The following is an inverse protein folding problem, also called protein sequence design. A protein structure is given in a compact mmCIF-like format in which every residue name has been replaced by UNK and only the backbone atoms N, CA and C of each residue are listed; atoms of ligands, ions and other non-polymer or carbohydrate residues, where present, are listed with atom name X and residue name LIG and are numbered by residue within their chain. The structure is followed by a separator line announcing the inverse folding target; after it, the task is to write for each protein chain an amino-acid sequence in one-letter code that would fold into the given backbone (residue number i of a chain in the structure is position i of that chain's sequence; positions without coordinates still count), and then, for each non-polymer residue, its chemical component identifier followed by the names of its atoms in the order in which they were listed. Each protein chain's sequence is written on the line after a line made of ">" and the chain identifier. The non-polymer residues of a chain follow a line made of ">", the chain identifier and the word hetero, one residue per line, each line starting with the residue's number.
data_IF_466422603551
#
_entry.id   IF_466422603551
#
_cell.length_a   1.000
_cell.length_b   1.000
_cell.length_c   1.000
_cell.angle_alpha   90.00
_cell.angle_beta   90.00
_cell.angle_gamma   90.00
#
_symmetry.space_group_name_H-M   'P 1'
#
loop_
_entity.id
_entity.type
_entity.pdbx_description
1 polymer ?
#
# COMPACT_ATOMS: atom_id res chain seq x y z
N UNK A 1 -15.04 12.20 12.75
CA UNK A 1 -14.08 12.52 12.99
C UNK A 1 -12.89 12.65 11.90
N UNK A 2 -11.98 13.19 12.47
CA UNK A 2 -11.05 14.19 11.19
C UNK A 2 -10.13 13.60 11.01
N UNK A 3 -9.25 13.55 9.68
CA UNK A 3 -8.59 12.71 9.17
C UNK A 3 -6.75 12.96 9.62
N UNK A 4 -6.94 14.13 10.34
CA UNK A 4 -5.69 14.03 11.50
C UNK A 4 -5.64 13.34 12.63
N UNK A 5 -6.74 12.44 13.14
CA UNK A 5 -6.78 11.38 14.01
C UNK A 5 -6.56 9.95 13.50
N UNK A 6 -6.38 9.63 12.00
CA UNK A 6 -6.27 8.00 11.14
C UNK A 6 -4.89 8.71 10.75
N UNK A 7 -4.69 10.13 10.37
CA UNK A 7 -2.86 9.67 9.28
C UNK A 7 -2.65 9.74 10.24
N UNK A 8 -1.01 9.58 9.65
CA UNK A 8 0.55 9.16 10.50
C UNK A 8 0.73 11.05 10.83
N UNK A 9 0.75 11.30 11.85
CA UNK A 9 1.07 12.55 12.81
C UNK A 9 2.38 12.58 12.73
N UNK A 10 3.62 11.79 13.29
CA UNK A 10 4.58 11.81 13.34
C UNK A 10 5.76 11.50 12.16
N UNK A 11 6.73 12.42 12.03
CA UNK A 11 7.71 12.47 10.39
C UNK A 11 7.23 11.97 9.33
N UNK A 12 6.55 12.71 8.44
CA UNK A 12 6.55 12.55 7.12
C UNK A 12 7.79 12.56 6.37
N UNK A 13 8.84 11.55 5.84
CA UNK A 13 9.49 11.53 5.36
C UNK A 13 9.24 12.29 3.78
N UNK A 14 9.85 13.26 3.14
CA UNK A 14 9.54 13.90 1.72
C UNK A 14 10.66 14.07 1.00
N UNK A 15 10.42 13.98 -0.37
CA UNK A 15 12.03 14.62 -1.11
C UNK A 15 11.77 15.52 -2.16
N UNK A 16 12.26 16.15 -2.33
CA UNK A 16 12.03 17.02 -3.98
C UNK A 16 12.62 16.04 -5.21
N UNK A 17 11.48 16.83 -6.03
CA UNK A 17 11.09 15.67 -7.35
C UNK A 17 12.52 15.93 -8.29
N UNK A 18 13.35 16.66 -7.97
CA UNK A 18 15.12 16.61 -8.43
C UNK A 18 16.14 15.91 -8.12
N UNK A 19 15.47 15.25 -6.04
CA UNK A 19 16.23 14.45 -5.51
C UNK A 19 16.77 12.58 -6.42
N UNK A 20 17.81 12.99 -6.15
CA UNK A 20 18.39 11.47 -6.95
C UNK A 20 17.45 10.43 -5.87
N UNK A 21 17.20 9.46 -7.54
CA UNK A 21 16.53 7.81 -6.65
C UNK A 21 17.55 7.27 -6.49
N UNK A 22 18.73 7.00 -5.90
CA UNK A 22 19.48 6.61 -4.99
C UNK A 22 19.29 7.02 -4.09
N UNK A 23 19.60 8.47 -3.73
CA UNK A 23 18.97 8.69 -2.23
C UNK A 23 17.76 8.56 -1.72
N UNK A 24 16.75 8.80 -2.47
CA UNK A 24 15.21 8.39 -2.19
C UNK A 24 15.18 6.87 -1.77
N UNK A 25 15.87 5.77 -2.70
CA UNK A 25 15.75 4.56 -2.23
C UNK A 25 16.75 4.92 -1.00
N UNK A 26 17.70 5.00 -0.86
CA UNK A 26 18.75 4.67 0.64
C UNK A 26 17.97 5.59 1.92
N UNK A 27 17.48 7.21 1.52
CA UNK A 27 16.38 7.34 2.74
C UNK A 27 15.21 6.09 2.94
N UNK A 28 14.45 5.84 1.98
CA UNK A 28 13.71 4.86 1.82
C UNK A 28 13.81 3.43 3.04
N UNK A 29 15.17 2.71 2.41
CA UNK A 29 15.89 1.83 3.49
C UNK A 29 16.27 2.15 4.90
N UNK A 30 17.25 3.78 5.05
CA UNK A 30 17.05 3.57 6.15
C UNK A 30 15.81 4.29 7.40
N UNK A 31 15.33 4.68 6.89
CA UNK A 31 13.75 4.77 7.76
C UNK A 31 12.55 3.71 7.99
N UNK A 32 12.82 2.51 6.86
CA UNK A 32 11.82 1.94 6.57
C UNK A 32 10.52 2.52 6.09
N UNK A 33 10.88 3.11 5.08
CA UNK A 33 9.84 3.73 4.12
C UNK A 33 9.34 2.98 3.20
N UNK A 34 8.37 2.55 2.75
CA UNK A 34 8.35 2.03 1.01
C UNK A 34 7.27 2.90 0.05
N UNK A 35 7.10 4.27 0.85
CA UNK A 35 5.98 5.08 -0.30
C UNK A 35 6.59 6.64 0.66
N UNK A 36 7.21 7.43 -0.08
CA UNK A 36 7.29 9.08 -0.27
C UNK A 36 6.84 9.92 -0.91
N UNK A 37 6.09 11.41 -0.11
CA UNK A 37 6.04 11.89 -0.64
C UNK A 37 6.71 13.12 -1.79
N UNK A 38 7.04 13.07 -2.72
CA UNK A 38 7.68 14.14 -3.29
C UNK A 38 6.85 15.44 -3.83
N UNK A 39 7.79 16.87 -3.75
CA UNK A 39 7.90 17.97 -3.24
C UNK A 39 7.97 18.74 -4.29
N UNK A 40 7.45 19.69 -5.30
CA UNK A 40 8.10 20.44 -6.17
C UNK A 40 8.97 21.48 -5.48
N UNK A 41 9.61 22.26 -6.90
CA UNK A 41 10.79 23.49 -6.05
C UNK A 41 9.65 24.45 -5.03
N UNK A 42 8.65 24.34 -5.23
CA UNK A 42 7.73 25.44 -4.30
C UNK A 42 6.96 24.90 -2.98
N UNK A 43 7.80 23.41 -2.58
CA UNK A 43 7.24 22.97 -1.69
C UNK A 43 5.76 21.90 -1.60
N UNK A 44 5.46 22.20 -2.98
CA UNK A 44 4.00 21.53 -2.55
C UNK A 44 4.07 20.23 -3.25
N UNK A 45 2.65 19.48 -2.62
CA UNK A 45 2.96 17.96 -2.86
C UNK A 45 2.85 17.84 -4.66
N UNK A 46 4.09 17.55 -5.43
CA UNK A 46 3.69 17.12 -6.77
C UNK A 46 3.36 15.41 -7.08
N UNK A 47 4.03 14.69 -6.21
CA UNK A 47 3.95 13.69 -6.59
C UNK A 47 3.93 12.08 -5.36
N UNK A 48 4.18 11.25 -5.41
CA UNK A 48 4.63 9.85 -4.62
C UNK A 48 5.27 8.91 -5.31
N UNK A 49 6.30 8.75 -4.38
CA UNK A 49 7.61 7.59 -5.19
C UNK A 49 7.79 6.44 -4.25
N UNK A 50 7.02 5.40 -4.53
CA UNK A 50 7.07 3.95 -3.54
C UNK A 50 8.23 2.95 -4.60
N UNK A 51 8.46 1.58 -3.81
CA UNK A 51 9.40 0.73 -3.84
C UNK A 51 8.91 0.14 -5.12
N UNK A 52 8.05 0.16 -5.53
CA UNK A 52 7.36 -0.27 -7.16
C UNK A 52 8.01 0.82 -8.11
N UNK A 53 7.73 1.96 -7.97
CA UNK A 53 8.54 2.82 -8.89
C UNK A 53 9.57 2.70 -9.44
N UNK A 54 10.36 2.36 -8.39
CA UNK A 54 11.97 2.30 -8.10
C UNK A 54 12.25 0.85 -8.45
N UNK A 55 11.45 -0.27 -8.49
CA UNK A 55 11.59 -1.01 -9.17
C UNK A 55 11.22 -1.05 -10.97
N UNK A 56 10.33 -0.96 -11.24
CA UNK A 56 9.61 -0.86 -12.44
C UNK A 56 10.13 0.35 -13.21
N UNK A 57 10.48 1.25 -12.96
CA UNK A 57 10.47 3.03 -13.65
C UNK A 57 12.13 3.02 -13.40
N UNK A 58 12.76 2.91 -12.61
CA UNK A 58 14.79 3.18 -12.68
C UNK A 58 15.03 1.71 -12.75
N UNK A 59 14.87 0.40 -11.57
CA UNK A 59 15.53 -0.66 -12.07
C UNK A 59 15.70 -0.95 -13.40
N UNK A 60 14.01 -1.36 -14.13
CA UNK A 60 13.84 -2.94 -14.83
C UNK A 60 14.33 -2.16 -16.34
N UNK A 61 13.92 -0.42 -16.67
CA UNK A 61 14.56 -0.36 -17.72
C UNK A 61 16.07 0.00 -17.94
N UNK A 62 16.69 0.02 -16.69
CA UNK A 62 17.89 0.42 -16.59
C UNK A 62 18.85 1.74 -16.81
N UNK A 63 17.49 2.62 -16.28
CA UNK A 63 18.37 4.34 -15.56
C UNK A 63 19.13 4.36 -14.60
N UNK A 64 19.64 5.27 -14.98
CA UNK A 64 20.73 5.69 -14.01
C UNK A 64 20.31 6.16 -12.67
N UNK A 65 21.12 5.59 -11.18
CA UNK A 65 20.80 5.94 -10.00
C UNK A 65 20.45 7.38 -10.14
N UNK A 66 21.32 7.99 -10.66
CA UNK A 66 21.54 9.75 -10.74
C UNK A 66 19.81 10.10 -11.20
N UNK A 67 19.11 9.43 -11.90
CA UNK A 67 18.06 10.10 -12.17
C UNK A 67 17.11 10.89 -11.50
N UNK A 68 16.63 12.03 -12.10
CA UNK A 68 15.64 12.35 -10.88
C UNK A 68 14.62 11.92 -10.28
N UNK A 69 13.69 12.16 -9.35
CA UNK A 69 12.67 11.38 -8.77
C UNK A 69 11.59 11.38 -9.87
N UNK A 70 11.45 12.87 -10.10
CA UNK A 70 10.48 13.41 -11.38
C UNK A 70 10.42 12.28 -12.09
N UNK A 71 11.35 11.87 -12.84
CA UNK A 71 11.00 10.82 -14.18
C UNK A 71 10.42 9.59 -13.79
N UNK A 72 10.41 9.52 -12.51
CA UNK A 72 9.89 8.04 -12.42
C UNK A 72 9.30 7.79 -10.68
N UNK A 73 8.83 9.06 -10.79
CA UNK A 73 7.03 9.58 -9.10
C UNK A 73 5.77 9.02 -9.94
N UNK A 74 5.23 8.46 -9.49
CA UNK A 74 3.76 8.54 -10.08
C UNK A 74 3.01 9.98 -9.33
N UNK A 75 2.40 11.12 -10.29
CA UNK A 75 1.77 12.43 -10.57
C UNK A 75 0.51 12.36 -9.83
N UNK A 76 -0.02 13.52 -9.63
CA UNK A 76 -1.33 14.04 -8.48
C UNK A 76 -1.87 12.72 -8.06
N UNK A 77 -1.34 12.56 -6.48
CA UNK A 77 -1.46 12.35 -5.60
C UNK A 77 -2.86 12.65 -5.12
N UNK A 78 -3.94 12.05 -4.97
CA UNK A 78 -5.44 12.55 -3.73
C UNK A 78 -5.01 12.63 -2.70
N UNK A 79 -4.72 14.09 -2.10
CA UNK A 79 -4.51 14.81 -0.75
C UNK A 79 -6.03 14.98 -0.29
N UNK A 80 -5.91 14.56 1.47
CA UNK A 80 -6.80 14.94 2.05
C UNK A 80 -6.90 16.11 2.98
N UNK A 81 -6.77 17.05 3.69
CA UNK A 81 -7.02 18.29 4.49
C UNK A 81 -7.34 17.71 5.65
N UNK A 82 -6.07 17.81 6.80
CA UNK A 82 -6.47 17.49 7.85
C UNK A 82 -7.39 17.21 8.94
N UNK A 83 -8.28 18.30 8.17
CA UNK A 83 -9.25 18.98 8.88
C UNK A 83 -10.98 18.58 8.13
N UNK A 84 -10.48 17.51 7.18
CA UNK A 84 -12.05 17.27 6.45
C UNK A 84 -12.64 15.82 7.50
N UNK A 85 -13.90 15.98 7.46
CA UNK A 85 -14.43 14.58 7.96
C UNK A 85 -14.41 13.69 7.20
N UNK A 86 -13.91 13.01 8.24
CA UNK A 86 -13.93 11.39 7.21
C UNK A 86 -14.63 10.30 8.15
N UNK A 87 -16.34 10.34 7.52
CA UNK A 87 -17.20 9.45 7.79
C UNK A 87 -16.81 7.88 6.93
N UNK A 88 -17.06 6.97 7.78
CA UNK A 88 -16.94 5.32 7.34
C UNK A 88 -15.28 5.13 6.74
N UNK A 89 -14.33 5.77 7.09
CA UNK A 89 -12.94 4.94 7.42
C UNK A 89 -12.61 3.90 8.64
N UNK A 90 -12.44 2.48 8.35
CA UNK A 90 -11.80 1.68 9.52
C UNK A 90 -10.68 1.34 8.85
N UNK A 91 -10.04 1.44 9.95
CA UNK A 91 -8.64 1.19 9.87
C UNK A 91 -7.96 -0.46 10.04
N UNK A 92 -8.25 -0.86 8.81
CA UNK A 92 -8.31 -2.55 8.72
C UNK A 92 -6.66 -2.90 8.07
N UNK A 93 -5.95 -1.91 7.70
CA UNK A 93 -4.51 -2.41 7.71
C UNK A 93 -3.41 -2.26 9.22
N UNK A 94 -3.62 -3.43 9.35
CA UNK A 94 -2.30 -3.61 10.44
C UNK A 94 -1.43 -2.96 10.43
N UNK A 95 -0.78 -1.62 11.49
CA UNK A 95 -0.44 -0.94 11.72
C UNK A 95 1.76 -1.90 11.91
N UNK A 96 2.25 -1.34 11.41
CA UNK A 96 3.48 -1.89 11.38
C UNK A 96 4.10 -2.58 11.84
N UNK A 97 4.82 -4.07 12.39
CA UNK A 97 5.52 -4.67 13.61
C UNK A 97 5.49 -3.70 14.75
N UNK A 98 6.52 -2.54 14.63
CA UNK A 98 7.68 -1.71 15.72
C UNK A 98 6.08 -1.00 16.01
N UNK A 99 4.81 -0.75 15.63
CA UNK A 99 4.22 0.65 16.02
C UNK A 99 3.96 0.82 17.55
N UNK A 100 4.66 2.21 17.90
CA UNK A 100 4.12 2.44 19.02
C UNK A 100 2.81 3.31 19.21
N UNK A 101 2.22 3.14 20.31
CA UNK A 101 0.95 3.57 20.60
C UNK A 101 1.37 5.28 21.57
N UNK A 102 0.69 5.98 20.36
CA UNK A 102 0.25 7.62 20.91
C UNK A 102 0.22 8.28 21.83
N UNK A 103 -1.54 8.14 22.13
CA UNK A 103 -2.12 8.56 23.01
C UNK A 103 -2.05 7.32 24.08
N UNK A 104 -1.07 7.73 25.37
CA UNK A 104 -1.56 6.66 26.39
C UNK A 104 -2.78 7.16 27.42
N UNK A 105 -3.22 5.41 28.12
CA UNK A 105 -4.13 5.77 28.66
C UNK A 105 -4.66 7.06 29.83
N UNK A 106 -3.39 7.92 30.14
CA UNK A 106 -3.62 8.65 30.97
C UNK A 106 -3.89 10.45 30.13
N UNK A 107 -4.03 10.23 28.97
CA UNK A 107 -4.14 11.00 28.01
C UNK A 107 -5.86 11.42 28.19
N UNK A 108 -5.64 12.59 28.17
CA UNK A 108 -7.60 13.22 28.16
C UNK A 108 -8.27 13.39 26.77
N UNK A 109 -7.16 12.94 25.69
CA UNK A 109 -8.01 12.75 24.65
C UNK A 109 -8.43 11.42 23.98
N UNK A 110 -9.70 11.22 23.25
CA UNK A 110 -9.91 10.07 22.79
C UNK A 110 -9.33 9.19 22.27
N UNK A 111 -9.01 8.20 22.89
CA UNK A 111 -7.87 7.16 21.67
C UNK A 111 -7.71 7.08 20.25
N UNK A 112 -6.75 7.35 19.34
CA UNK A 112 -6.93 7.37 18.29
C UNK A 112 -6.92 5.86 17.46
N UNK A 113 -7.93 5.55 16.49
CA UNK A 113 -7.91 4.16 15.70
C UNK A 113 -7.21 3.58 15.33
N UNK A 114 -6.07 3.93 15.66
CA UNK A 114 -4.54 3.30 15.15
C UNK A 114 -3.85 2.51 16.26
N UNK A 115 -4.10 3.33 17.18
CA UNK A 115 -3.75 2.86 18.71
C UNK A 115 -4.52 1.92 19.52
N UNK A 116 -5.82 2.45 18.96
CA UNK A 116 -6.88 1.00 19.17
C UNK A 116 -6.68 -0.37 18.23
N UNK A 117 -6.29 -0.40 17.02
CA UNK A 117 -5.74 -1.59 15.98
C UNK A 117 -4.81 -1.99 16.90
N UNK A 118 -3.87 -1.11 17.81
CA UNK A 118 -2.61 -1.92 17.78
C UNK A 118 -2.29 -2.17 19.47
N UNK A 119 -3.59 -1.96 19.95
CA UNK A 119 -3.97 -2.58 21.53
C UNK A 119 -4.83 -3.67 21.14
N UNK A 120 -5.59 -4.21 20.26
CA UNK A 120 -6.15 -5.05 19.69
C UNK A 120 -5.18 -6.19 19.55
N UNK A 121 -4.25 -5.97 18.41
CA UNK A 121 -3.21 -6.45 17.82
C UNK A 121 -2.44 -6.94 19.26
N UNK A 122 -2.43 -6.65 20.69
CA UNK A 122 -1.77 -7.19 21.85
C UNK A 122 -2.19 -7.58 22.59
N UNK A 123 -3.50 -7.43 22.63
CA UNK A 123 -4.61 -8.61 22.79
C UNK A 123 -4.57 -9.83 22.17
N UNK A 124 -4.93 -9.80 21.05
CA UNK A 124 -5.70 -11.16 20.54
C UNK A 124 -4.25 -11.89 19.59
N UNK A 125 -3.17 -11.05 19.46
CA UNK A 125 -2.46 -11.63 18.57
C UNK A 125 -2.18 -11.03 16.75
N UNK A 126 -1.37 -10.58 16.26
CA UNK A 126 -1.32 -9.70 14.90
C UNK A 126 -2.41 -10.68 13.92
N UNK A 127 -2.38 -12.27 14.27
CA UNK A 127 -2.72 -13.12 13.04
C UNK A 127 -4.22 -13.21 13.49
N UNK A 128 -4.69 -13.27 14.49
CA UNK A 128 -6.15 -13.11 15.01
C UNK A 128 -6.77 -11.64 14.45
N UNK A 129 -6.50 -10.53 14.74
CA UNK A 129 -6.68 -9.56 14.92
C UNK A 129 -7.13 -9.18 13.33
N UNK A 130 -5.88 -9.70 12.34
CA UNK A 130 -6.32 -9.32 11.22
C UNK A 130 -7.28 -10.25 10.28
N UNK A 131 -8.16 -11.54 11.04
CA UNK A 131 -9.12 -12.25 10.84
C UNK A 131 -10.56 -11.15 11.07
N UNK A 132 -10.64 -10.67 12.31
CA UNK A 132 -11.59 -10.28 13.24
C UNK A 132 -11.85 -8.71 12.41
N UNK A 133 -10.75 -8.06 11.89
CA UNK A 133 -10.96 -6.45 11.07
C UNK A 133 -10.67 -7.11 9.85
N UNK A 134 -11.75 -8.22 9.23
CA UNK A 134 -11.66 -8.54 7.85
C UNK A 134 -9.98 -8.32 6.70
N UNK A 135 -9.07 -8.32 7.14
CA UNK A 135 -7.97 -7.91 6.70
C UNK A 135 -7.48 -9.19 5.73
N UNK A 136 -7.57 -10.47 5.93
CA UNK A 136 -7.79 -11.46 5.01
C UNK A 136 -8.05 -11.56 4.01
N UNK A 137 -9.35 -10.61 3.59
CA UNK A 137 -9.81 -10.50 2.19
C UNK A 137 -8.70 -9.60 1.41
N UNK A 138 -8.03 -8.43 1.67
CA UNK A 138 -6.83 -7.96 1.34
C UNK A 138 -6.30 -9.18 0.82
N UNK A 139 -5.69 -9.71 1.47
CA UNK A 139 -4.36 -10.53 1.27
C UNK A 139 -5.06 -11.41 0.36
N UNK A 140 -6.20 -12.46 0.57
CA UNK A 140 -6.76 -13.01 -1.09
C UNK A 140 -6.65 -12.36 -2.16
N UNK A 141 -6.88 -10.85 -1.98
CA UNK A 141 -6.89 -10.13 -3.54
C UNK A 141 -5.61 -10.18 -4.02
N UNK A 142 -4.87 -9.43 -3.34
CA UNK A 142 -3.25 -9.88 -3.12
C UNK A 142 -2.65 -10.77 -3.83
N UNK A 143 -2.89 -11.79 -3.16
CA UNK A 143 -2.44 -12.85 -3.83
C UNK A 143 -3.47 -13.58 -5.29
N UNK A 144 -4.21 -13.29 -5.01
CA UNK A 144 -5.15 -13.83 -6.63
C UNK A 144 -4.72 -12.66 -7.66
N UNK A 145 -4.17 -11.18 -7.40
CA UNK A 145 -3.94 -10.38 -8.55
C UNK A 145 -2.69 -10.73 -8.70
N UNK A 146 -1.44 -11.26 -8.15
CA UNK A 146 -0.34 -11.95 -7.93
C UNK A 146 -0.17 -12.84 -9.30
N UNK A 147 -1.02 -13.90 -8.45
CA UNK A 147 -1.27 -14.62 -9.65
C UNK A 147 -1.93 -14.22 -10.38
N UNK A 148 -2.82 -14.15 -10.93
CA UNK A 148 -3.33 -13.30 -11.89
C UNK A 148 -2.37 -12.30 -12.90
N UNK A 149 -0.86 -11.92 -12.57
CA UNK A 149 -0.59 -10.95 -13.04
C UNK A 149 0.90 -11.98 -13.46
N UNK A 150 1.08 -13.06 -12.81
CA UNK A 150 1.98 -14.26 -13.54
C UNK A 150 1.82 -15.00 -14.32
N UNK A 151 0.66 -15.62 -14.82
CA UNK A 151 -0.39 -16.12 -15.44
C UNK A 151 -0.47 -15.18 -16.77
N UNK A 152 -0.83 -13.73 -16.74
CA UNK A 152 -1.79 -13.55 -17.68
C UNK A 152 -1.17 -12.21 -18.16
N UNK A 153 0.08 -11.47 -17.37
CA UNK A 153 0.57 -10.36 -17.39
C UNK A 153 0.02 -9.27 -16.66
N UNK A 154 0.85 -7.82 -16.19
CA UNK A 154 0.62 -7.22 -15.72
C UNK A 154 -0.45 -5.99 -16.13
N UNK A 155 -1.23 -6.01 -17.52
CA UNK A 155 -1.80 -5.37 -18.31
C UNK A 155 -2.43 -5.85 -19.19
N UNK A 156 -4.33 -5.00 -19.14
CA UNK A 156 -4.94 -6.03 -20.11
C UNK A 156 -4.75 -5.10 -21.40
N UNK A 157 -4.52 -6.53 -22.59
CA UNK A 157 -4.54 -6.46 -23.64
C UNK A 157 -5.61 -5.44 -24.60
N UNK A 158 -6.70 -5.59 -24.23
CA UNK A 158 -8.18 -4.64 -25.19
C UNK A 158 -8.22 -3.06 -24.48
N UNK A 159 -8.22 -1.89 -24.85
CA UNK A 159 -8.38 -0.36 -24.92
C UNK A 159 -9.84 0.15 -24.23
N UNK A 160 -11.15 -0.76 -24.71
CA UNK A 160 -12.30 -0.99 -24.59
C UNK A 160 -12.61 -1.30 -23.22
N UNK A 161 -13.51 -0.25 -22.88
CA UNK A 161 -13.78 -1.10 -21.16
C UNK A 161 -14.82 -2.21 -20.84
N UNK A 162 -15.40 -2.58 -22.27
CA UNK A 162 -16.64 -3.41 -22.46
C UNK A 162 -15.58 -4.75 -22.41
N UNK A 163 -14.00 -5.01 -23.26
CA UNK A 163 -13.82 -5.55 -24.01
C UNK A 163 -13.03 -6.21 -22.44
N UNK A 164 -12.31 -5.51 -21.75
CA UNK A 164 -11.28 -5.43 -20.72
C UNK A 164 -12.56 -6.32 -19.86
N UNK A 165 -13.74 -5.78 -19.60
CA UNK A 165 -14.23 -6.44 -18.29
C UNK A 165 -14.79 -7.85 -19.25
N UNK A 166 -14.70 -7.86 -20.30
CA UNK A 166 -14.57 -9.74 -20.76
C UNK A 166 -13.11 -10.25 -20.23
N UNK A 167 -12.03 -9.73 -20.68
CA UNK A 167 -11.07 -10.37 -20.33
C UNK A 167 -11.12 -10.78 -19.25
N UNK A 168 -10.91 -9.74 -18.07
CA UNK A 168 -11.23 -10.19 -16.64
C UNK A 168 -11.74 -11.13 -16.70
N UNK A 169 -13.24 -11.06 -16.82
CA UNK A 169 -13.71 -12.43 -16.41
C UNK A 169 -12.74 -14.15 -16.97
N UNK A 170 -12.95 -13.82 -18.04
CA UNK A 170 -12.27 -15.12 -18.76
C UNK A 170 -10.63 -15.16 -18.15
N UNK A 171 -9.99 -14.63 -17.45
CA UNK A 171 -8.84 -15.04 -16.75
C UNK A 171 -9.15 -15.32 -15.67
N UNK A 172 -9.89 -14.51 -14.87
CA UNK A 172 -10.39 -15.05 -13.89
C UNK A 172 -11.24 -16.56 -13.46
N UNK A 173 -11.63 -16.69 -14.43
CA UNK A 173 -12.90 -18.06 -14.64
C UNK A 173 -11.21 -19.06 -15.12
N UNK A 174 -10.06 -18.66 -15.80
CA UNK A 174 -9.04 -19.83 -15.35
C UNK A 174 -8.00 -19.47 -14.85
N UNK A 175 -8.13 -18.47 -13.99
CA UNK A 175 -7.63 -18.45 -12.91
C UNK A 175 -7.93 -19.21 -11.78
N UNK A 176 -9.67 -19.35 -11.21
CA UNK A 176 -10.02 -20.35 -10.33
C UNK A 176 -9.92 -21.86 -11.23
N UNK A 177 -10.18 -21.98 -12.70
CA UNK A 177 -9.91 -23.68 -12.83
C UNK A 177 -9.04 -24.29 -12.23
N UNK A 178 -7.91 -23.19 -12.70
CA UNK A 178 -6.19 -24.12 -12.09
C UNK A 178 -6.13 -23.72 -10.74
N UNK A 179 -6.94 -23.31 -9.79
CA UNK A 179 -6.79 -23.42 -8.35
C UNK A 179 -7.02 -25.20 -8.37
N UNK A 180 -8.55 -25.21 -8.93
CA UNK A 180 -8.90 -26.11 -8.40
C UNK A 180 -8.28 -27.93 -9.29
N UNK A 181 -7.38 -27.27 -10.19
CA UNK A 181 -6.41 -28.55 -10.71
C UNK A 181 -5.63 -28.36 -10.06
N UNK A 182 -4.87 -27.74 -9.11
CA UNK A 182 -3.35 -27.50 -9.01
C UNK A 182 -3.24 -27.56 -7.32
N UNK A 183 -4.67 -28.18 -6.48
CA UNK A 183 -4.56 -27.89 -5.12
C UNK A 183 -4.42 -29.38 -5.45
N UNK A 184 -3.36 -29.87 -3.74
CA UNK A 184 -2.76 -31.51 -3.72
C UNK A 184 -4.21 -31.84 -3.11
N UNK A 185 -4.88 -32.85 -3.15
CA UNK A 185 -5.99 -33.70 -2.01
C UNK A 185 -5.17 -34.18 -1.50
N UNK A 186 -5.14 -33.87 0.10
CA UNK A 186 -5.14 -34.76 1.38
C UNK A 186 -5.74 -35.45 1.57
N UNK A 187 -5.52 -36.69 1.21
CA UNK A 187 -6.61 -37.96 1.49
C UNK A 187 -5.51 -38.17 3.11
N UNK A 188 -6.74 -38.13 4.04
CA UNK A 188 -6.41 -38.51 5.72
C UNK A 188 -6.58 -39.57 5.29
N UNK A 189 -5.64 -40.44 5.60
CA UNK A 189 -5.29 -42.27 6.24
C UNK A 189 -5.90 -42.46 7.36
#
# INVERSE_FOLDING_TARGET
>A
MNASELMTTDQVWVCGDDADAQEVARLMCDHDIGAMPVLDSSGRLEGMVTDRDLTCRLIAPGLSYGTPVREIMSLAPFSVHRDADVQEIEAIIPPRKNAKIKQNGNSSQLPLPRDEAIRGIRRVGRKEWKKEVGYHRRSLAETAMYRMKCCFGDHLKNHLIENQRTETRIRSKILNKFTHLGLPQFEWS
#
